data_IF_354524389019
#
_entry.id   IF_354524389019
#
_cell.length_a   1.000
_cell.length_b   1.000
_cell.length_c   1.000
_cell.angle_alpha   90.00
_cell.angle_beta   90.00
_cell.angle_gamma   90.00
#
_symmetry.space_group_name_H-M   'P 1'
#
loop_
_entity.id
_entity.type
_entity.pdbx_description
1 polymer ?
#
# COMPACT_ATOMS: atom_id res chain seq x y z
N UNK A 1 4.44 -20.71 -22.54
CA UNK A 1 4.05 -20.24 -21.20
C UNK A 1 2.47 -20.78 -20.96
N UNK A 2 2.34 -22.02 -20.53
CA UNK A 2 1.08 -22.22 -20.27
C UNK A 2 0.75 -21.20 -18.97
N UNK A 3 -0.34 -20.72 -19.11
CA UNK A 3 -1.51 -20.13 -18.56
C UNK A 3 -1.82 -21.24 -17.15
N UNK A 4 -1.48 -20.66 -16.31
CA UNK A 4 -1.09 -21.33 -14.61
C UNK A 4 -2.47 -20.28 -14.30
N UNK A 5 -3.69 -20.55 -14.55
CA UNK A 5 -4.78 -20.14 -14.02
C UNK A 5 -5.70 -21.45 -13.87
N UNK A 6 -5.70 -21.67 -11.94
CA UNK A 6 -6.13 -22.56 -11.77
C UNK A 6 -8.09 -22.85 -12.60
N UNK A 7 -8.40 -24.22 -12.44
CA UNK A 7 -10.61 -23.77 -13.21
C UNK A 7 -10.95 -23.32 -12.52
N UNK A 8 -11.89 -22.43 -12.82
CA UNK A 8 -13.27 -22.09 -12.20
C UNK A 8 -13.76 -23.16 -11.98
N UNK A 9 -14.31 -23.32 -10.22
CA UNK A 9 -14.34 -24.17 -9.61
C UNK A 9 -15.68 -23.55 -8.97
N UNK A 10 -16.96 -23.34 -9.31
CA UNK A 10 -17.70 -23.24 -8.55
C UNK A 10 -18.54 -23.84 -7.25
N UNK A 11 -18.28 -23.31 -6.03
CA UNK A 11 -18.27 -23.68 -4.74
C UNK A 11 -20.29 -23.51 -4.69
N UNK A 12 -20.71 -24.78 -3.91
CA UNK A 12 -21.84 -24.73 -3.92
C UNK A 12 -22.25 -24.03 -2.46
N UNK A 13 -20.93 -23.90 -1.57
CA UNK A 13 -20.81 -22.71 -0.35
C UNK A 13 -20.74 -21.21 -0.97
N UNK A 14 -20.50 -21.31 -1.85
CA UNK A 14 -20.34 -19.73 -2.24
C UNK A 14 -20.71 -19.78 -3.56
N UNK A 15 -21.88 -19.45 -3.94
CA UNK A 15 -22.38 -19.34 -5.46
C UNK A 15 -22.35 -17.63 -6.17
N UNK A 16 -22.39 -17.60 -7.06
CA UNK A 16 -22.39 -16.99 -7.65
C UNK A 16 -23.50 -15.82 -6.82
N UNK A 17 -23.08 -14.78 -7.04
CA UNK A 17 -23.77 -13.21 -6.77
C UNK A 17 -24.92 -12.70 -7.82
N UNK A 18 -26.32 -12.71 -7.33
CA UNK A 18 -27.19 -12.26 -8.15
C UNK A 18 -27.58 -11.35 -8.26
N UNK A 19 -28.44 -10.15 -9.38
CA UNK A 19 -28.73 -8.74 -8.71
C UNK A 19 -29.48 -8.70 -7.15
N UNK A 20 -29.83 -9.96 -7.16
CA UNK A 20 -31.19 -9.54 -5.93
C UNK A 20 -30.31 -9.67 -4.85
N UNK A 21 -29.18 -10.32 -4.81
CA UNK A 21 -28.22 -10.34 -3.67
C UNK A 21 -27.63 -8.64 -3.96
N UNK A 22 -26.96 -8.18 -4.51
CA UNK A 22 -26.58 -6.81 -4.64
C UNK A 22 -27.81 -5.93 -4.61
N UNK A 23 -28.74 -6.32 -4.74
CA UNK A 23 -30.11 -5.29 -4.12
C UNK A 23 -30.44 -5.59 -2.61
N UNK A 24 -30.16 -6.23 -2.08
CA UNK A 24 -30.02 -6.62 -0.78
C UNK A 24 -28.78 -5.95 0.23
N UNK A 25 -27.80 -5.83 -0.14
CA UNK A 25 -26.73 -5.68 -0.25
C UNK A 25 -26.52 -4.13 0.87
N UNK A 26 -26.11 -4.47 1.96
CA UNK A 26 -25.92 -3.15 3.13
C UNK A 26 -24.49 -2.35 3.14
N UNK A 27 -24.56 -1.18 3.39
CA UNK A 27 -23.49 -0.39 3.61
C UNK A 27 -22.87 -1.21 5.29
N UNK A 28 -21.61 -1.10 5.14
CA UNK A 28 -20.80 -1.43 6.33
C UNK A 28 -21.10 -0.55 7.97
N UNK A 29 -21.44 0.66 7.65
CA UNK A 29 -21.71 1.66 8.74
C UNK A 29 -23.32 0.60 9.62
N UNK A 30 -23.82 0.04 8.86
CA UNK A 30 -24.97 -0.91 9.40
C UNK A 30 -24.62 -1.93 10.01
N UNK A 31 -23.44 -2.45 9.73
CA UNK A 31 -23.07 -3.29 10.99
C UNK A 31 -21.84 -2.96 12.08
N UNK A 32 -22.22 -2.17 13.62
CA UNK A 32 -21.28 -1.41 14.23
C UNK A 32 -20.15 -2.84 14.55
N UNK A 33 -21.13 -3.67 15.02
CA UNK A 33 -19.96 -4.63 15.51
C UNK A 33 -18.83 -5.05 14.44
N UNK A 34 -18.98 -4.96 13.33
CA UNK A 34 -17.77 -5.16 11.99
C UNK A 34 -17.11 -4.18 11.45
N UNK A 35 -18.00 -2.92 11.70
CA UNK A 35 -17.32 -1.38 11.72
C UNK A 35 -15.82 -1.31 12.39
N UNK A 36 -16.36 -1.74 14.05
CA UNK A 36 -15.55 -1.55 15.07
C UNK A 36 -14.32 -2.42 14.97
N UNK A 37 -14.57 -3.38 14.48
CA UNK A 37 -13.52 -4.57 13.99
C UNK A 37 -12.47 -4.52 12.88
N UNK A 38 -12.86 -3.65 11.61
CA UNK A 38 -12.19 -3.24 10.65
C UNK A 38 -12.45 -1.85 10.82
N UNK A 39 -11.74 -0.67 12.02
CA UNK A 39 -11.65 0.57 12.13
C UNK A 39 -11.21 1.81 11.20
N UNK A 40 -9.81 1.11 10.15
CA UNK A 40 -9.91 1.46 8.39
C UNK A 40 -10.10 1.11 7.72
N UNK A 41 -11.25 -0.08 7.95
CA UNK A 41 -11.85 -0.61 6.70
C UNK A 41 -12.84 0.76 5.65
N UNK A 42 -13.24 2.02 5.96
CA UNK A 42 -13.82 2.99 5.31
C UNK A 42 -12.30 3.54 4.95
N UNK A 43 -11.43 3.96 5.62
CA UNK A 43 -10.11 4.60 5.18
C UNK A 43 -9.98 4.06 3.21
N UNK A 44 -9.74 4.64 2.19
CA UNK A 44 -9.60 4.27 1.13
C UNK A 44 -8.12 3.03 1.13
N UNK A 45 -8.24 1.92 0.41
CA UNK A 45 -7.06 1.13 0.21
C UNK A 45 -6.46 1.76 -0.70
N UNK A 46 -6.10 2.83 -0.88
CA UNK A 46 -5.41 3.58 -1.58
C UNK A 46 -3.78 3.76 -1.09
N UNK A 47 -2.83 3.88 -2.06
CA UNK A 47 -1.70 4.25 -1.40
C UNK A 47 -1.45 5.42 -0.98
N UNK A 48 -0.45 5.15 0.17
CA UNK A 48 -0.36 6.54 1.00
C UNK A 48 -0.25 7.68 1.10
N UNK A 49 -1.17 8.51 1.06
CA UNK A 49 -1.39 10.33 0.70
C UNK A 49 0.64 10.61 0.74
N UNK A 50 0.94 10.65 -0.77
CA UNK A 50 2.09 11.14 -0.74
C UNK A 50 3.36 10.60 -2.00
N UNK A 51 2.40 9.13 -2.20
CA UNK A 51 3.46 8.03 -3.04
C UNK A 51 3.28 8.85 -4.55
N UNK A 52 2.12 9.23 -4.86
CA UNK A 52 1.91 10.26 -6.07
C UNK A 52 2.12 11.75 -5.79
N UNK A 53 2.38 12.32 -4.40
CA UNK A 53 2.60 13.81 -4.11
C UNK A 53 3.77 14.19 -3.40
N UNK A 54 4.63 13.00 -3.67
CA UNK A 54 5.73 13.40 -3.26
C UNK A 54 6.63 14.63 -3.95
N UNK A 55 7.24 15.32 -3.83
CA UNK A 55 7.65 16.46 -4.46
C UNK A 55 9.61 15.71 -4.48
N UNK A 56 9.59 14.51 -4.88
CA UNK A 56 10.47 13.72 -4.59
C UNK A 56 10.91 12.83 -6.28
N UNK A 57 11.85 13.83 -6.77
CA UNK A 57 12.29 12.79 -7.90
C UNK A 57 12.92 11.68 -7.67
N UNK A 58 12.68 10.26 -8.31
CA UNK A 58 13.66 9.18 -8.35
C UNK A 58 14.65 9.55 -9.32
N UNK A 59 15.67 9.44 -8.80
CA UNK A 59 17.10 9.41 -9.54
C UNK A 59 18.49 8.26 -9.72
N UNK A 60 19.31 8.10 -10.55
CA UNK A 60 20.37 6.91 -10.59
C UNK A 60 21.76 7.71 -9.65
N UNK A 61 21.92 8.25 -8.80
CA UNK A 61 22.52 8.47 -7.81
C UNK A 61 23.80 7.78 -7.36
N UNK A 62 25.59 8.05 -7.70
CA UNK A 62 26.32 6.79 -7.18
C UNK A 62 26.70 7.12 -6.00
N UNK A 63 26.97 7.22 -4.83
CA UNK A 63 27.48 7.25 -3.81
C UNK A 63 28.49 6.05 -3.05
N UNK A 64 29.40 6.87 -2.60
CA UNK A 64 30.43 5.80 -2.05
C UNK A 64 29.78 4.42 -1.08
N UNK A 65 30.15 3.44 -1.22
CA UNK A 65 30.56 2.35 -0.37
C UNK A 65 29.69 2.15 1.08
N UNK A 66 31.36 3.14 1.86
CA UNK A 66 31.11 3.50 3.03
C UNK A 66 30.13 4.44 3.64
N UNK A 67 29.67 5.55 3.02
CA UNK A 67 28.88 6.73 3.42
C UNK A 67 27.10 5.77 2.88
N UNK A 68 27.37 4.74 1.92
CA UNK A 68 25.61 4.19 1.95
C UNK A 68 25.49 3.17 2.96
N UNK A 69 26.72 2.18 3.71
CA UNK A 69 26.77 1.61 4.62
C UNK A 69 26.50 2.05 5.89
N UNK A 70 27.10 3.39 6.18
CA UNK A 70 26.45 3.83 7.34
C UNK A 70 25.58 4.45 7.36
N UNK A 71 24.44 5.16 6.79
CA UNK A 71 23.47 5.76 6.32
C UNK A 71 22.33 4.51 6.28
N UNK A 72 22.50 3.08 5.85
CA UNK A 72 22.00 1.88 5.70
C UNK A 72 22.01 1.48 7.82
N UNK A 73 22.92 1.92 8.09
CA UNK A 73 23.26 0.74 9.31
C UNK A 73 22.41 1.57 10.35
N UNK A 74 21.59 2.90 10.18
CA UNK A 74 20.84 3.78 10.79
C UNK A 74 19.65 2.74 10.61
N UNK A 75 18.71 1.55 10.14
CA UNK A 75 17.69 1.36 10.11
C UNK A 75 16.57 2.31 9.23
N UNK A 76 15.51 1.87 9.56
CA UNK A 76 14.31 1.89 8.72
C UNK A 76 14.36 3.65 8.47
N UNK A 77 14.17 4.26 7.30
CA UNK A 77 13.95 5.41 7.24
C UNK A 77 15.25 6.19 6.74
N UNK A 78 16.47 5.75 6.87
CA UNK A 78 17.69 6.40 6.30
C UNK A 78 17.80 6.91 5.06
N UNK A 79 16.56 6.34 4.07
CA UNK A 79 17.14 7.47 2.52
C UNK A 79 16.21 8.31 2.83
N UNK A 80 15.26 9.00 4.16
CA UNK A 80 14.72 10.43 4.22
C UNK A 80 16.06 10.90 4.79
N UNK A 81 16.59 10.39 5.73
CA UNK A 81 17.30 11.31 6.57
C UNK A 81 18.83 11.57 6.08
N UNK A 82 19.24 10.67 4.70
CA UNK A 82 20.10 10.76 3.68
C UNK A 82 19.99 12.72 2.91
N UNK A 83 18.43 12.20 2.48
CA UNK A 83 17.50 13.22 1.65
C UNK A 83 17.64 14.72 2.51
N UNK A 84 17.78 14.95 4.27
CA UNK A 84 17.49 15.82 4.83
C UNK A 84 19.16 16.02 4.94
N UNK A 85 20.06 15.69 5.52
CA UNK A 85 21.60 15.78 5.13
C UNK A 85 21.64 16.89 3.98
N UNK A 86 21.33 16.33 2.38
CA UNK A 86 21.51 17.10 1.26
C UNK A 86 21.08 17.98 1.71
N UNK A 87 19.65 18.57 2.04
CA UNK A 87 18.72 19.33 1.96
C UNK A 87 19.61 20.59 2.79
N UNK A 88 20.58 20.38 3.85
CA UNK A 88 21.06 20.95 4.67
C UNK A 88 22.15 21.81 4.00
N UNK A 89 22.85 21.03 3.07
CA UNK A 89 24.04 21.41 2.74
C UNK A 89 24.05 21.77 1.26
N UNK A 90 22.24 21.94 0.57
CA UNK A 90 21.93 22.71 -0.83
C UNK A 90 22.49 24.00 -0.84
N UNK A 91 22.77 24.16 -2.57
CA UNK A 91 23.54 26.05 -2.50
C UNK A 91 22.66 27.04 -2.47
#
# INVERSE_FOLDING_TARGET
MASDTPPVVFDDDNPEWTAEDFARARPISDFPALAKAFPNGSRPVGRPKGSTTSNKTQVTLRLDNDVLARWRATGLGWQSRINEALRKVAP
#
